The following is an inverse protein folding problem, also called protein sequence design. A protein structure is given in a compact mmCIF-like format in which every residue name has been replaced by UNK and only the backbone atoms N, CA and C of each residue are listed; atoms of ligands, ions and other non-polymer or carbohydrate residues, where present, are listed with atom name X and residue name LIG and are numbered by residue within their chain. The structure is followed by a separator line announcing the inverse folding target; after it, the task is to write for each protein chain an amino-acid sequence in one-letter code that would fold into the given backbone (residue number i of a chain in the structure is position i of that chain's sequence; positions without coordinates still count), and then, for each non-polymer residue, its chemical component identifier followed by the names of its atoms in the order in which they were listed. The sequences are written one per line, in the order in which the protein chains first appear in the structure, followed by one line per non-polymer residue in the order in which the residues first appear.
data_IF_198868251227
#
_entry.id   IF_198868251227
#
_cell.length_a   1.000
_cell.length_b   1.000
_cell.length_c   1.000
_cell.angle_alpha   90.00
_cell.angle_beta   90.00
_cell.angle_gamma   90.00
#
_symmetry.space_group_name_H-M   'P 1'
#
loop_
_entity.id
_entity.type
_entity.pdbx_description
1 polymer ?
#
# COMPACT_ATOMS: atom_id res chain seq x y z
N UNK A 1 15.51 -24.07 -5.55
CA UNK A 1 15.01 -23.88 -3.89
C UNK A 1 13.95 -22.99 -4.53
N UNK A 2 13.12 -22.88 -3.96
CA UNK A 2 11.58 -21.69 -3.91
C UNK A 2 12.43 -20.20 -3.49
N UNK A 3 11.95 -19.33 -4.19
CA UNK A 3 12.07 -17.91 -3.58
C UNK A 3 11.29 -17.87 -2.43
N UNK A 4 12.45 -16.80 -1.21
CA UNK A 4 10.86 -16.68 -0.03
C UNK A 4 9.86 -16.17 -0.58
N UNK A 5 8.67 -16.23 0.46
CA UNK A 5 7.10 -15.92 -0.26
C UNK A 5 7.36 -14.28 -0.02
N UNK A 6 8.54 -13.38 0.58
CA UNK A 6 8.41 -11.82 0.80
C UNK A 6 8.73 -11.45 -0.29
N UNK A 7 9.90 -12.20 -1.54
CA UNK A 7 10.19 -12.08 -2.54
C UNK A 7 9.12 -11.87 -3.69
N UNK A 8 8.33 -12.84 -4.18
CA UNK A 8 7.23 -13.16 -4.28
C UNK A 8 6.14 -12.11 -4.31
N UNK A 9 5.61 -11.72 -3.11
CA UNK A 9 4.95 -10.52 -2.92
C UNK A 9 5.49 -9.51 -3.46
N UNK A 10 7.05 -8.82 -3.34
CA UNK A 10 7.37 -7.63 -3.59
C UNK A 10 6.78 -7.60 -5.18
N UNK A 11 7.71 -8.77 -5.79
CA UNK A 11 7.69 -8.75 -7.21
C UNK A 11 6.42 -8.50 -7.63
N UNK A 12 5.34 -9.25 -7.32
CA UNK A 12 3.84 -8.72 -7.71
C UNK A 12 2.81 -7.50 -7.05
N UNK A 13 3.99 -6.70 -6.04
CA UNK A 13 3.44 -5.14 -5.77
C UNK A 13 3.86 -4.35 -6.83
N UNK A 14 5.16 -4.79 -7.59
CA UNK A 14 5.86 -3.97 -8.43
C UNK A 14 5.41 -4.08 -9.48
N UNK A 15 4.48 -5.07 -10.12
CA UNK A 15 3.46 -5.75 -11.29
C UNK A 15 2.05 -4.94 -11.12
N UNK A 16 1.38 -4.43 -9.96
CA UNK A 16 0.18 -4.13 -10.05
C UNK A 16 1.02 -2.35 -9.94
N UNK A 17 1.93 -2.21 -9.45
CA UNK A 17 2.35 -0.79 -9.51
C UNK A 17 2.35 0.23 -10.98
N UNK A 18 3.20 -0.90 -12.01
CA UNK A 18 3.09 -0.52 -13.06
C UNK A 18 1.82 -1.03 -13.54
N UNK A 19 0.84 -1.61 -13.44
CA UNK A 19 -0.77 -1.67 -13.83
C UNK A 19 -1.13 -0.22 -13.43
N UNK A 20 -1.03 0.03 -12.65
CA UNK A 20 -1.42 1.53 -11.77
C UNK A 20 -1.16 2.73 -12.71
N UNK A 21 0.52 2.77 -12.81
CA UNK A 21 1.18 3.97 -13.80
C UNK A 21 0.69 3.79 -14.69
N UNK A 22 0.42 2.42 -15.82
CA UNK A 22 -0.68 2.48 -17.30
C UNK A 22 -1.74 2.98 -17.24
N UNK A 23 -2.24 3.14 -15.68
CA UNK A 23 -3.99 3.16 -16.04
C UNK A 23 -3.70 4.50 -15.63
N UNK A 24 -3.16 5.42 -15.06
CA UNK A 24 -2.77 6.92 -14.67
C UNK A 24 -2.64 7.69 -16.37
N UNK A 25 -1.67 6.55 -16.30
CA UNK A 25 -1.25 7.42 -18.20
C UNK A 25 -2.38 6.85 -19.36
N UNK A 26 -3.47 6.17 -19.38
CA UNK A 26 -4.42 6.48 -19.91
C UNK A 26 -5.81 6.83 -19.47
N UNK A 27 -6.04 7.84 -18.54
CA UNK A 27 -7.10 8.44 -17.62
C UNK A 27 -7.95 7.06 -16.90
N UNK A 28 -7.47 6.45 -16.71
CA UNK A 28 -8.21 5.30 -16.07
C UNK A 28 -8.10 5.11 -14.81
N UNK A 29 -9.02 6.53 -13.93
CA UNK A 29 -8.41 6.63 -12.47
C UNK A 29 -8.75 5.79 -11.64
N UNK A 30 -9.84 5.11 -11.66
CA UNK A 30 -10.56 4.29 -11.01
C UNK A 30 -9.50 2.40 -11.13
N UNK A 31 -9.25 2.33 -12.13
CA UNK A 31 -7.99 1.07 -12.20
C UNK A 31 -6.87 1.28 -11.48
N UNK A 32 -6.55 2.42 -12.08
CA UNK A 32 -5.30 3.62 -11.00
C UNK A 32 -5.20 3.15 -9.36
N UNK A 33 -6.29 3.82 -9.16
CA UNK A 33 -6.77 3.41 -7.58
C UNK A 33 -6.57 2.15 -6.91
N UNK A 34 -7.19 1.36 -7.64
CA UNK A 34 -6.98 0.13 -7.18
C UNK A 34 -6.12 -0.79 -7.32
N UNK A 35 -5.10 -0.53 -8.68
CA UNK A 35 -3.99 -1.34 -8.59
C UNK A 35 -2.61 -0.89 -7.59
N UNK A 36 -2.96 0.85 -7.39
CA UNK A 36 -2.47 1.53 -6.22
C UNK A 36 -2.05 0.71 -5.01
N UNK A 37 -3.11 0.29 -4.62
CA UNK A 37 -3.97 -0.28 -3.28
C UNK A 37 -3.36 -1.90 -2.97
N UNK A 38 -3.77 -2.34 -4.65
CA UNK A 38 -3.00 -4.01 -4.75
C UNK A 38 -2.07 -3.91 -4.40
N UNK A 39 -0.65 -2.66 -5.08
CA UNK A 39 0.43 -2.83 -5.04
C UNK A 39 0.92 -2.61 -3.15
N UNK A 40 0.56 -1.73 -2.79
CA UNK A 40 0.87 -1.41 -1.27
C UNK A 40 0.08 -2.36 -0.29
N UNK A 41 -0.68 -2.91 -0.32
CA UNK A 41 -0.89 -4.45 0.20
C UNK A 41 -0.16 -5.49 0.16
N UNK A 42 0.25 -5.89 -0.89
CA UNK A 42 1.41 -6.77 -1.17
C UNK A 42 2.89 -6.49 -0.88
N UNK A 43 3.22 -4.92 -0.78
CA UNK A 43 4.51 -4.53 -0.26
C UNK A 43 4.35 -4.87 1.11
N UNK A 44 3.55 -4.27 1.73
CA UNK A 44 3.32 -4.12 3.31
C UNK A 44 3.38 -5.66 3.73
N UNK A 45 2.29 -6.98 2.89
CA UNK A 45 2.88 -8.10 3.38
C UNK A 45 3.72 -8.70 3.06
N UNK A 46 4.64 -8.19 1.69
CA UNK A 46 6.21 -8.75 1.84
C UNK A 46 6.61 -8.46 3.01
N UNK A 47 6.94 -6.89 3.51
CA UNK A 47 7.46 -6.47 4.88
C UNK A 47 7.63 -7.64 5.76
N UNK A 48 5.54 -7.75 6.17
CA UNK A 48 5.83 -8.79 7.23
C UNK A 48 6.02 -9.93 7.21
N UNK A 49 5.99 -10.46 6.18
CA UNK A 49 7.15 -12.17 5.38
C UNK A 49 8.13 -11.95 5.72
N UNK A 50 8.66 -10.83 5.24
CA UNK A 50 10.42 -10.92 5.58
C UNK A 50 10.76 -10.58 7.35
N UNK A 51 10.07 -10.09 7.98
CA UNK A 51 10.25 -10.03 9.39
C UNK A 51 9.83 -11.38 10.06
N UNK A 52 9.30 -12.42 9.21
CA UNK A 52 8.55 -13.77 9.53
C UNK A 52 7.52 -14.07 10.37
N UNK A 53 6.58 -12.72 10.35
CA UNK A 53 5.42 -12.15 10.86
C UNK A 53 4.37 -12.89 9.68
N UNK A 54 2.91 -13.24 10.38
CA UNK A 54 1.90 -14.13 9.83
C UNK A 54 1.13 -12.45 9.61
N UNK A 55 0.62 -12.34 8.44
CA UNK A 55 -0.03 -11.58 8.11
C UNK A 55 -1.72 -11.53 8.11
N UNK A 56 -2.90 -10.40 8.33
CA UNK A 56 -3.97 -11.03 7.99
C UNK A 56 -4.29 -11.28 6.66
N UNK A 57 -5.56 -11.57 6.26
CA UNK A 57 -5.92 -12.33 5.22
C UNK A 57 -6.90 -11.09 4.72
N UNK A 58 -6.57 -9.84 4.36
CA UNK A 58 -7.45 -8.66 4.43
C UNK A 58 -6.98 -7.74 3.43
N UNK A 59 -7.61 -7.24 2.65
CA UNK A 59 -7.20 -6.29 1.62
C UNK A 59 -7.19 -4.78 2.68
N UNK A 60 -7.68 -4.61 4.04
CA UNK A 60 -7.82 -3.28 4.42
C UNK A 60 -6.10 -3.30 5.31
N UNK A 61 -5.91 -2.32 4.43
CA UNK A 61 -4.17 -1.29 4.73
C UNK A 61 -3.90 -0.99 6.12
N UNK A 62 -5.02 -0.66 6.63
CA UNK A 62 -5.38 -0.16 8.13
C UNK A 62 -4.58 -1.58 9.03
N UNK A 63 -5.71 -2.89 8.94
CA UNK A 63 -5.45 -3.87 9.73
C UNK A 63 -4.14 -4.63 9.58
N UNK A 64 -3.48 -4.73 7.70
CA UNK A 64 -2.35 -4.98 7.99
C UNK A 64 -1.04 -4.63 8.80
N UNK A 65 -1.42 -3.26 8.82
CA UNK A 65 -0.34 -2.14 9.15
C UNK A 65 -0.43 -2.10 10.87
N UNK A 66 -1.44 -2.74 11.39
CA UNK A 66 -1.79 -3.17 13.17
C UNK A 66 -1.07 -4.40 13.09
N UNK A 67 -0.83 -5.05 12.55
CA UNK A 67 -0.20 -6.35 12.42
C UNK A 67 1.16 -6.45 13.43
N UNK A 68 0.83 -7.01 14.66
CA UNK A 68 2.10 -7.19 15.73
C UNK A 68 3.10 -8.49 15.47
N UNK A 69 4.21 -7.72 16.07
CA UNK A 69 5.64 -8.79 16.45
C UNK A 69 4.95 -9.47 17.72
N UNK A 70 5.91 -10.30 18.17
CA UNK A 70 5.83 -11.09 19.61
C UNK A 70 5.88 -9.80 20.58
N UNK A 71 6.38 -8.94 20.26
CA UNK A 71 6.44 -7.85 21.65
C UNK A 71 5.13 -7.01 21.58
N UNK A 72 4.39 -6.78 20.97
CA UNK A 72 3.26 -6.07 20.73
C UNK A 72 3.71 -4.98 19.77
N UNK A 73 4.76 -4.75 19.07
CA UNK A 73 5.47 -3.71 18.36
C UNK A 73 4.38 -3.58 16.98
N UNK A 74 3.73 -2.53 16.21
CA UNK A 74 2.96 -3.06 15.29
C UNK A 74 4.29 -1.88 13.87
N UNK A 75 4.91 -2.77 13.53
CA UNK A 75 6.17 -2.74 12.61
C UNK A 75 6.04 -1.56 11.94
N UNK A 76 5.46 -1.51 10.82
CA UNK A 76 4.41 -0.69 9.74
C UNK A 76 3.69 0.25 10.07
N UNK A 77 2.58 0.39 11.01
CA UNK A 77 1.94 1.18 11.52
C UNK A 77 2.94 2.14 12.28
N UNK A 78 3.84 1.91 13.02
CA UNK A 78 5.00 2.71 14.01
C UNK A 78 5.90 3.55 13.11
N UNK A 79 6.39 2.55 12.37
CA UNK A 79 6.99 3.22 11.23
C UNK A 79 6.37 4.59 10.68
N UNK A 80 5.25 4.25 9.95
CA UNK A 80 4.87 5.26 9.61
C UNK A 80 4.18 6.56 10.05
N UNK A 81 3.73 5.85 11.08
CA UNK A 81 3.59 7.39 12.52
C UNK A 81 4.37 8.10 12.32
N UNK A 82 5.85 7.55 12.53
CA UNK A 82 7.25 8.24 12.69
C UNK A 82 7.61 9.50 11.72
N UNK A 83 7.04 8.91 10.58
CA UNK A 83 7.52 9.43 9.08
C UNK A 83 6.71 10.73 8.91
N UNK A 84 7.62 12.16 9.26
CA UNK A 84 6.74 13.28 9.36
C UNK A 84 6.21 13.83 7.93
N UNK A 85 6.56 13.37 6.47
CA UNK A 85 6.51 13.77 5.35
C UNK A 85 5.43 12.51 5.15
N UNK A 86 5.61 10.89 5.31
CA UNK A 86 4.39 9.98 5.10
C UNK A 86 3.49 10.08 5.46
N UNK A 87 3.12 10.36 6.95
CA UNK A 87 2.09 10.06 7.70
C UNK A 87 0.54 10.92 6.79
N UNK A 88 1.04 11.96 6.31
CA UNK A 88 0.01 12.45 5.72
C UNK A 88 -0.35 11.99 4.50
N UNK A 89 0.28 11.46 3.85
CA UNK A 89 0.05 10.70 2.70
C UNK A 89 -0.33 9.44 3.08
N UNK A 90 0.17 8.59 4.14
CA UNK A 90 -0.85 7.60 4.67
C UNK A 90 -2.34 8.08 4.78
N UNK A 91 -1.98 9.16 6.21
CA UNK A 91 -3.96 9.59 6.24
C UNK A 91 -4.66 9.67 4.98
N UNK A 92 -3.86 10.39 3.94
CA UNK A 92 -4.75 10.47 2.64
C UNK A 92 -5.27 9.27 1.69
N UNK A 93 -4.40 8.32 1.70
CA UNK A 93 -4.84 6.68 1.21
C UNK A 93 -6.20 6.37 1.50
N UNK A 94 -6.26 6.48 3.48
CA UNK A 94 -7.21 5.96 3.92
C UNK A 94 -8.20 6.61 4.22
N UNK A 95 -8.14 8.37 3.47
CA UNK A 95 -9.92 8.88 3.85
C UNK A 95 -10.41 8.93 2.26
N UNK A 96 -10.23 8.11 1.48
CA UNK A 96 -9.98 8.03 0.34
C UNK A 96 -10.78 6.57 0.20
N UNK A 97 -9.83 5.22 0.42
CA UNK A 97 -9.94 4.13 -0.16
C UNK A 97 -10.75 3.17 1.03
N UNK A 98 -11.50 2.36 0.28
CA UNK A 98 -12.71 1.37 1.72
C UNK A 98 -12.45 0.25 1.09
N UNK A 99 -12.31 -0.95 1.28
CA UNK A 99 -11.88 -2.30 0.62
C UNK A 99 -13.81 -2.78 0.47
N UNK A 100 -14.41 -2.04 1.42
CA UNK A 100 -16.24 -2.80 1.26
C UNK A 100 -16.56 -2.00 0.12
N UNK A 101 -16.26 -0.56 0.27
CA UNK A 101 -17.18 -0.20 -0.92
C UNK A 101 -16.24 0.00 -2.55
N UNK A 102 -14.74 -0.67 -2.20
CA UNK A 102 -14.32 -1.18 -3.84
C UNK A 102 -13.81 0.21 -4.71
N UNK A 103 -15.07 1.39 -4.38
CA UNK A 103 -14.98 2.26 -5.46
C UNK A 103 -14.83 3.69 -4.80
N UNK A 104 -14.42 4.41 -4.00
CA UNK A 104 -14.78 5.07 -3.60
C UNK A 104 -14.57 6.11 -4.92
N UNK A 105 -15.63 6.42 -5.51
CA UNK A 105 -15.09 7.55 -6.30
C UNK A 105 -15.15 8.59 -5.72
N UNK A 106 -14.34 9.65 -5.91
CA UNK A 106 -14.27 11.29 -5.62
C UNK A 106 -15.52 11.92 -6.51
N UNK A 107 -15.76 13.15 -5.76
CA UNK A 107 -16.66 13.71 -6.87
C UNK A 107 -16.56 13.58 -8.43
N UNK A 108 -17.29 13.58 -9.12
CA UNK A 108 -17.15 14.05 -10.71
C UNK A 108 -15.74 15.16 -10.61
N UNK A 109 -15.08 15.15 -11.61
CA UNK A 109 -14.09 15.99 -11.99
C UNK A 109 -12.66 15.91 -10.14
N UNK A 110 -13.27 15.38 -9.74
CA UNK A 110 -11.73 15.47 -8.43
C UNK A 110 -10.64 15.33 -9.26
N UNK A 111 -9.88 15.85 -8.24
CA UNK A 111 -8.15 15.43 -9.16
C UNK A 111 -7.28 14.53 -8.22
N UNK A 112 -7.63 13.43 -9.05
CA UNK A 112 -6.49 12.03 -8.32
C UNK A 112 -5.20 12.65 -7.94
N UNK A 113 -4.31 13.57 -8.23
CA UNK A 113 -3.20 13.35 -8.90
C UNK A 113 -2.18 13.59 -7.58
N UNK A 114 -3.07 13.94 -6.12
CA UNK A 114 -2.81 14.16 -5.22
C UNK A 114 -2.33 12.66 -4.60
N UNK A 115 -3.62 12.44 -5.03
CA UNK A 115 -4.02 10.63 -4.08
C UNK A 115 -2.67 9.49 -5.11
N UNK A 116 -2.62 9.69 -6.73
CA UNK A 116 -1.66 9.09 -7.20
C UNK A 116 0.05 9.34 -6.51
N UNK A 117 0.15 10.59 -5.73
CA UNK A 117 1.62 10.95 -5.42
C UNK A 117 1.19 10.30 -4.24
N UNK A 118 0.58 10.71 -3.18
CA UNK A 118 0.19 9.73 -1.67
C UNK A 118 0.75 8.03 -2.12
N UNK A 119 0.07 7.65 -2.92
CA UNK A 119 0.12 6.38 -3.04
C UNK A 119 1.84 5.70 -3.38
N UNK A 120 2.58 6.67 -4.93
CA UNK A 120 3.86 6.47 -4.87
C UNK A 120 4.73 6.70 -3.84
N UNK A 121 4.80 7.62 -3.25
CA UNK A 121 5.41 8.35 -2.23
C UNK A 121 5.44 7.36 -0.69
N UNK A 122 4.33 6.63 -0.55
CA UNK A 122 4.19 5.34 0.61
C UNK A 122 5.05 4.49 0.22
N UNK A 123 4.73 3.60 -1.19
CA UNK A 123 5.22 2.82 -1.36
C UNK A 123 6.90 2.95 -2.11
N UNK A 124 7.09 4.02 -2.11
CA UNK A 124 8.69 4.21 -2.51
C UNK A 124 9.19 4.39 -1.16
N UNK A 125 8.94 4.87 -0.18
CA UNK A 125 9.13 5.07 1.59
C UNK A 125 9.06 3.51 2.39
N UNK A 126 8.23 2.40 2.10
CA UNK A 126 8.18 1.28 2.67
C UNK A 126 8.96 0.11 1.99
N UNK A 127 9.43 0.70 0.51
CA UNK A 127 10.58 0.04 -0.28
C UNK A 127 11.95 0.05 0.35
N UNK A 128 12.02 1.38 0.26
CA UNK A 128 13.37 1.86 0.82
C UNK A 128 13.52 1.52 2.32
N UNK A 129 12.43 1.81 2.90
CA UNK A 129 13.01 1.59 4.34
C UNK A 129 13.21 0.05 4.79
N UNK A 130 12.18 -0.97 4.12
CA UNK A 130 12.30 -2.12 4.74
C UNK A 130 12.98 -3.42 3.65
N UNK A 131 13.11 -2.63 2.47
CA UNK A 131 13.86 -3.71 1.63
C UNK A 131 15.31 -2.91 1.42
#
# INVERSE_FOLDING_TARGET
MTEPEYVVLKEKAREYRQMADLAVANDLDDQAVQNYNFALELLMKAVLSKEGLNYPKTHNLLEISNTRNSGNVKILRDAVNSGRTIKPMWDRIHSVWNPDQRYVLGPEGADYSDLFTAYERVYGWINSRFF
#
